data_IF_457987087396
#
_entry.id   IF_457987087396
#
_cell.length_a   1.000
_cell.length_b   1.000
_cell.length_c   1.000
_cell.angle_alpha   90.00
_cell.angle_beta   90.00
_cell.angle_gamma   90.00
#
_symmetry.space_group_name_H-M   'P 1'
#
loop_
_entity.id
_entity.type
_entity.pdbx_description
1 polymer ?
#
# COMPACT_ATOMS: atom_id res chain seq x y z
N UNK A 1 17.96 9.31 19.05
CA UNK A 1 17.04 9.63 18.79
C UNK A 1 16.28 9.11 17.26
N UNK A 2 15.92 8.02 16.99
CA UNK A 2 15.82 7.84 15.59
C UNK A 2 15.55 8.61 14.29
N UNK A 3 16.25 9.02 13.13
CA UNK A 3 16.24 9.87 12.61
C UNK A 3 14.79 10.02 11.54
N UNK A 4 13.77 10.82 11.38
CA UNK A 4 12.88 10.84 10.81
C UNK A 4 12.44 9.79 9.47
N UNK A 5 13.50 9.84 8.73
CA UNK A 5 13.68 8.51 7.57
C UNK A 5 13.99 7.29 8.57
N UNK A 6 14.80 6.92 9.31
CA UNK A 6 14.86 5.34 9.63
C UNK A 6 13.11 5.24 10.57
N UNK A 7 11.99 5.96 10.92
CA UNK A 7 11.06 5.98 11.30
C UNK A 7 9.85 5.92 10.32
N UNK A 8 10.52 6.40 8.90
CA UNK A 8 10.02 5.92 7.96
C UNK A 8 9.69 4.97 7.17
N UNK A 9 11.36 4.57 7.16
CA UNK A 9 11.59 3.21 6.77
C UNK A 9 10.90 2.28 7.47
N UNK A 10 11.09 2.14 9.18
CA UNK A 10 10.52 0.93 9.83
C UNK A 10 8.79 1.35 9.66
N UNK A 11 8.32 2.11 9.38
CA UNK A 11 6.86 1.91 9.19
C UNK A 11 6.37 1.23 7.77
N UNK A 12 7.19 1.62 6.86
CA UNK A 12 7.30 1.15 5.33
C UNK A 12 7.01 -0.10 5.18
N UNK A 13 8.51 -0.94 6.45
CA UNK A 13 8.21 -2.36 6.13
C UNK A 13 7.66 -2.94 7.64
N UNK A 14 6.52 -2.23 8.36
CA UNK A 14 5.66 -2.88 8.75
C UNK A 14 4.51 -3.06 8.06
N UNK A 15 4.14 -2.26 7.07
CA UNK A 15 3.10 -2.77 5.81
C UNK A 15 3.25 -3.50 5.31
N UNK A 16 4.51 -3.97 4.69
CA UNK A 16 4.94 -4.59 3.95
C UNK A 16 4.94 -6.27 4.44
N UNK A 17 5.29 -6.41 6.21
CA UNK A 17 4.97 -7.41 6.65
C UNK A 17 3.48 -7.89 6.89
N UNK A 18 2.64 -7.00 6.22
CA UNK A 18 1.35 -7.92 6.73
C UNK A 18 0.90 -8.31 5.45
N UNK A 19 1.07 -8.01 4.37
CA UNK A 19 1.03 -8.23 2.57
C UNK A 19 0.71 -9.94 3.05
N UNK A 20 1.59 -10.60 3.07
CA UNK A 20 1.49 -12.04 3.58
C UNK A 20 0.10 -13.03 3.71
N UNK A 21 -0.30 -12.09 4.81
CA UNK A 21 -1.18 -12.32 5.10
C UNK A 21 -2.39 -11.66 4.76
N UNK A 22 -2.47 -10.26 3.99
CA UNK A 22 -3.69 -10.48 3.38
C UNK A 22 -3.77 -11.18 2.41
N UNK A 23 -3.08 -11.74 1.88
CA UNK A 23 -3.07 -12.65 0.35
C UNK A 23 -3.26 -14.06 0.90
N UNK A 24 -3.17 -14.36 1.72
CA UNK A 24 -3.78 -15.72 2.56
C UNK A 24 -4.79 -16.27 2.69
N UNK A 25 -5.81 -15.08 3.39
CA UNK A 25 -7.04 -15.20 3.80
C UNK A 25 -7.54 -15.40 2.38
N UNK A 26 -7.34 -15.08 1.06
CA UNK A 26 -8.46 -14.69 0.23
C UNK A 26 -8.92 -13.35 0.65
N UNK A 27 -9.88 -12.69 -0.45
CA UNK A 27 -10.48 -10.95 -0.38
C UNK A 27 -11.01 -10.44 0.25
N UNK A 28 -10.97 -11.02 1.28
CA UNK A 28 -11.27 -9.70 2.32
C UNK A 28 -11.15 -8.03 2.69
N UNK A 29 -12.46 -7.94 1.48
CA UNK A 29 -12.26 -6.53 1.08
C UNK A 29 -11.92 -5.40 2.33
N UNK A 30 -12.65 -5.89 3.61
CA UNK A 30 -12.25 -4.73 4.61
C UNK A 30 -10.56 -4.57 5.14
N UNK A 31 -10.39 -5.98 5.14
CA UNK A 31 -8.51 -5.88 5.53
C UNK A 31 -8.13 -5.37 4.85
N UNK A 32 -8.29 -5.74 3.25
CA UNK A 32 -7.15 -5.17 2.42
C UNK A 32 -7.65 -3.10 2.43
N UNK A 33 -9.00 -3.08 2.08
CA UNK A 33 -9.03 -1.67 2.54
C UNK A 33 -8.65 -0.64 3.81
N UNK A 34 -8.86 -1.22 4.96
CA UNK A 34 -7.87 -1.27 6.01
C UNK A 34 -6.83 -1.05 5.84
N UNK A 35 -5.73 -1.88 5.39
CA UNK A 35 -4.62 -1.83 5.03
C UNK A 35 -4.33 -0.62 4.07
N UNK A 36 -4.71 0.00 3.03
CA UNK A 36 -5.08 0.99 1.93
C UNK A 36 -5.25 1.97 2.66
N UNK A 37 -6.04 2.60 3.69
CA UNK A 37 -6.27 3.29 4.10
C UNK A 37 -4.70 3.63 5.03
N UNK A 38 -4.31 2.76 6.10
CA UNK A 38 -3.19 2.92 6.81
C UNK A 38 -1.94 3.52 6.41
N UNK A 39 -1.68 2.36 4.80
CA UNK A 39 -0.50 3.00 3.70
C UNK A 39 -0.97 4.69 3.21
N UNK A 40 -1.65 4.47 2.94
CA UNK A 40 -2.18 6.00 1.93
C UNK A 40 -1.56 7.19 3.65
N UNK A 41 -1.84 7.03 4.75
CA UNK A 41 -1.97 7.71 5.75
C UNK A 41 -0.57 8.08 6.38
N UNK A 42 -0.16 6.70 6.07
CA UNK A 42 1.53 6.68 6.51
C UNK A 42 2.55 7.40 5.07
N UNK A 43 2.31 7.41 4.05
CA UNK A 43 2.51 8.02 3.22
C UNK A 43 2.80 9.52 3.37
N UNK A 44 1.32 9.74 3.22
CA UNK A 44 1.11 10.92 3.50
C UNK A 44 2.05 11.70 4.66
N UNK A 45 2.08 10.79 5.69
CA UNK A 45 2.77 11.61 6.85
C UNK A 45 4.46 11.77 6.65
N UNK A 46 5.23 10.59 6.22
CA UNK A 46 6.37 10.32 5.32
C UNK A 46 6.66 11.87 4.04
N UNK A 47 5.71 11.78 2.99
CA UNK A 47 5.89 12.48 1.81
C UNK A 47 5.31 13.59 1.62
N UNK A 48 3.91 13.99 2.64
CA UNK A 48 2.77 15.03 2.42
C UNK A 48 1.93 14.50 1.52
N UNK A 49 0.61 15.18 1.40
CA UNK A 49 -0.56 14.73 0.77
C UNK A 49 -0.42 14.87 -0.49
N UNK A 50 0.07 15.86 -1.23
CA UNK A 50 -0.17 15.82 -2.57
C UNK A 50 1.34 15.19 -2.81
N UNK A 51 2.39 14.73 -2.49
CA UNK A 51 3.08 14.08 -3.09
C UNK A 51 2.90 12.37 -3.55
N UNK A 52 4.27 12.97 -4.78
CA UNK A 52 3.70 12.08 -6.12
C UNK A 52 3.84 10.69 -5.43
N UNK A 53 4.36 10.13 -4.38
CA UNK A 53 4.23 8.68 -3.34
C UNK A 53 2.83 8.37 -2.93
N UNK A 54 2.12 9.64 -2.58
CA UNK A 54 0.88 9.50 -1.83
C UNK A 54 -0.57 9.29 -3.23
N UNK A 55 -0.01 9.80 -4.11
CA UNK A 55 -0.90 10.18 -5.31
C UNK A 55 -0.26 8.53 -6.15
N UNK A 56 0.80 8.35 -6.37
CA UNK A 56 1.17 6.86 -6.87
C UNK A 56 0.28 5.74 -6.52
N UNK A 57 0.63 5.74 -4.93
CA UNK A 57 0.03 4.44 -4.03
C UNK A 57 -1.30 4.23 -4.26
N UNK A 58 -2.33 5.69 -4.17
CA UNK A 58 -3.85 5.43 -4.90
C UNK A 58 -4.18 5.53 -5.92
N UNK A 59 -3.11 5.58 -6.87
CA UNK A 59 -3.63 4.87 -8.65
C UNK A 59 -3.68 3.46 -8.59
N UNK A 60 -2.78 2.85 -8.16
CA UNK A 60 -2.32 1.59 -8.00
C UNK A 60 -3.68 0.57 -6.89
N UNK A 61 -4.21 1.34 -6.32
CA UNK A 61 -5.47 0.72 -4.97
C UNK A 61 -6.23 1.14 -5.51
N UNK A 62 -6.89 2.52 -6.07
CA UNK A 62 -8.18 3.05 -5.94
C UNK A 62 -8.29 3.66 -5.09
N UNK A 63 -9.47 5.21 -5.37
CA UNK A 63 -9.53 5.86 -4.90
C UNK A 63 -10.84 5.45 -4.13
N UNK A 64 -11.36 5.38 -2.79
CA UNK A 64 -12.58 5.20 -1.89
C UNK A 64 -12.96 4.18 -2.57
N UNK A 65 -14.16 3.81 -1.80
CA UNK A 65 -14.59 2.36 -1.68
C UNK A 65 -15.18 1.67 -2.94
N UNK A 66 -16.01 2.65 -4.10
CA UNK A 66 -16.16 1.99 -5.36
C UNK A 66 -15.01 1.57 -6.55
N UNK A 67 -14.11 2.52 -5.94
CA UNK A 67 -12.62 2.11 -7.13
C UNK A 67 -11.99 0.71 -6.64
N UNK A 68 -12.33 0.63 -5.05
CA UNK A 68 -11.28 -0.03 -3.91
C UNK A 68 -12.23 -1.82 -3.75
N UNK A 69 -13.42 -1.60 -4.57
CA UNK A 69 -13.83 -3.06 -5.02
C UNK A 69 -15.12 -2.93 -4.09
N UNK A 70 -15.84 -2.28 -3.85
CA UNK A 70 -17.36 -3.04 -3.49
C UNK A 70 -17.59 -3.01 -5.20
N UNK A 71 -17.49 -4.59 -5.24
CA UNK A 71 -18.69 -5.14 -6.53
C UNK A 71 -17.62 -4.74 -7.69
N UNK A 72 -15.98 -4.69 -7.45
CA UNK A 72 -15.39 -5.20 -8.48
C UNK A 72 -14.87 -6.48 -8.32
N UNK A 73 -15.18 -7.78 -9.49
CA UNK A 73 -14.94 -9.00 -9.37
C UNK A 73 -13.82 -9.05 -8.69
N UNK A 74 -13.94 -10.02 -7.09
CA UNK A 74 -12.87 -11.32 -7.04
C UNK A 74 -12.44 -12.01 -7.21
N UNK A 75 -12.58 -11.57 -9.08
CA UNK A 75 -11.26 -12.21 -10.01
C UNK A 75 -10.29 -12.44 -9.19
N UNK A 76 -10.02 -13.63 -8.83
CA UNK A 76 -8.14 -13.69 -8.46
C UNK A 76 -7.03 -13.49 -9.69
N UNK A 77 -7.29 -12.89 -10.79
CA UNK A 77 -7.08 -13.27 -12.36
C UNK A 77 -7.48 -11.94 -12.96
N UNK A 78 -8.03 -10.93 -12.41
CA UNK A 78 -8.22 -9.89 -13.20
C UNK A 78 -7.29 -8.86 -12.93
N UNK A 79 -7.03 -7.95 -13.84
CA UNK A 79 -5.98 -7.22 -13.56
C UNK A 79 -5.96 -6.38 -12.56
N UNK A 80 -7.31 -6.05 -12.16
CA UNK A 80 -7.70 -4.84 -11.17
C UNK A 80 -8.52 -5.72 -9.93
N UNK A 81 -8.28 -6.96 -9.56
CA UNK A 81 -8.55 -7.99 -8.63
C UNK A 81 -7.70 -7.58 -7.45
N UNK A 82 -8.20 -7.47 -6.48
CA UNK A 82 -7.76 -7.25 -5.29
C UNK A 82 -5.78 -8.26 -4.65
N UNK A 83 -6.02 -9.07 -5.46
CA UNK A 83 -4.39 -9.81 -5.60
C UNK A 83 -3.43 -8.75 -6.52
N UNK A 84 -4.05 -8.71 -7.83
CA UNK A 84 -3.50 -8.40 -8.59
C UNK A 84 -2.87 -6.72 -8.11
N UNK A 85 -3.98 -6.20 -7.17
CA UNK A 85 -4.10 -4.63 -6.94
C UNK A 85 -2.92 -4.34 -5.58
N UNK A 86 -2.97 -5.45 -4.66
CA UNK A 86 -1.63 -6.08 -3.58
C UNK A 86 -0.74 -6.11 -4.07
N UNK A 87 -0.48 -7.42 -5.31
CA UNK A 87 1.04 -7.24 -5.88
C UNK A 87 1.57 -6.09 -6.31
N UNK A 88 1.02 -5.53 -6.96
CA UNK A 88 1.22 -4.00 -6.87
C UNK A 88 1.72 -3.18 -6.46
N UNK A 89 0.52 -2.96 -5.38
CA UNK A 89 1.40 -1.98 -3.97
C UNK A 89 2.25 -2.44 -3.41
N UNK A 90 2.35 -3.78 -3.19
CA UNK A 90 3.76 -4.50 -2.45
C UNK A 90 4.72 -3.81 -3.40
N UNK A 91 4.71 -4.28 -4.60
CA UNK A 91 6.22 -3.60 -5.43
C UNK A 91 6.63 -2.47 -5.36
N UNK A 92 5.22 -0.89 -5.25
CA UNK A 92 5.47 -0.30 -4.75
C UNK A 92 6.43 0.26 -3.85
N UNK A 93 5.67 -0.33 -2.44
CA UNK A 93 6.06 0.44 -1.24
C UNK A 93 7.67 -0.70 -1.22
N UNK A 94 7.70 -1.71 -1.79
CA UNK A 94 9.31 -1.93 -1.83
C UNK A 94 10.45 -1.33 -2.65
N UNK A 95 9.91 -0.08 -3.81
CA UNK A 95 11.11 0.90 -4.33
C UNK A 95 10.83 1.74 -3.14
N UNK A 96 9.75 2.27 -2.62
CA UNK A 96 9.79 3.52 -2.02
C UNK A 96 11.04 2.89 -0.61
N UNK A 97 10.45 1.85 -0.22
CA UNK A 97 11.46 1.63 0.93
C UNK A 97 13.19 1.66 0.40
N UNK A 98 13.66 1.06 -0.76
CA UNK A 98 14.54 0.83 -1.68
C UNK A 98 15.81 2.47 -1.64
N UNK A 99 14.59 3.23 -2.28
CA UNK A 99 14.94 4.53 -2.32
C UNK A 99 15.18 5.48 -0.99
N UNK A 100 14.59 4.79 0.14
CA UNK A 100 14.62 5.80 1.56
C UNK A 100 15.99 4.93 1.98
N UNK A 101 16.45 4.15 1.75
CA UNK A 101 17.51 2.88 2.02
C UNK A 101 18.54 3.54 1.38
N UNK A 102 18.42 4.25 0.35
CA UNK A 102 19.82 4.32 -0.56
C UNK A 102 19.85 6.13 0.12
N UNK A 103 19.06 6.83 0.66
CA UNK A 103 18.98 8.17 1.10
C UNK A 103 19.71 7.93 2.39
N UNK A 104 20.30 6.76 3.02
CA UNK A 104 20.64 6.94 4.60
C UNK A 104 22.40 7.22 4.40
#
# INVERSE_FOLDING_TARGET
MASTTELAIERIRRHLERVPWLRGRGPVSYDYGQWVDNVHHCLVTIFGEDSPEAQGFLEIVGMGAEERGWGVPLAPNHPWGLRARLDRAEAYLRQLLERLESQR
#
